data_IF_620742195076
#
_entry.id   IF_620742195076
#
_cell.length_a   1.000
_cell.length_b   1.000
_cell.length_c   1.000
_cell.angle_alpha   90.00
_cell.angle_beta   90.00
_cell.angle_gamma   90.00
#
_symmetry.space_group_name_H-M   'P 1'
#
loop_
_entity.id
_entity.type
_entity.pdbx_description
1 polymer ?
#
# COMPACT_ATOMS: atom_id res chain seq x y z
N UNK A 1 20.76 18.95 48.32
CA UNK A 1 19.99 17.68 47.03
C UNK A 1 19.00 18.78 46.03
N UNK A 2 18.27 19.44 47.12
CA UNK A 2 16.79 20.28 46.50
C UNK A 2 17.46 21.35 45.44
N UNK A 3 18.60 21.97 45.87
CA UNK A 3 19.17 23.05 44.94
C UNK A 3 19.45 22.89 43.65
N UNK A 4 20.48 21.41 43.78
CA UNK A 4 20.78 20.47 42.64
C UNK A 4 19.62 20.89 41.21
N UNK A 5 18.68 19.97 42.14
CA UNK A 5 17.45 19.52 41.01
C UNK A 5 16.71 20.94 40.81
N UNK A 6 16.92 21.83 41.27
CA UNK A 6 15.85 23.20 41.32
C UNK A 6 16.87 24.28 39.86
N UNK A 7 18.15 23.74 40.30
CA UNK A 7 19.23 24.06 39.20
C UNK A 7 18.82 23.90 37.69
N UNK A 8 18.92 22.41 37.83
CA UNK A 8 18.65 21.76 36.83
C UNK A 8 16.92 21.72 35.84
N UNK A 9 16.38 21.59 36.46
CA UNK A 9 15.33 22.20 36.42
C UNK A 9 14.91 23.63 35.53
N UNK A 10 15.25 24.76 36.22
CA UNK A 10 15.44 25.89 35.59
C UNK A 10 16.60 26.20 34.18
N UNK A 11 17.76 25.27 34.18
CA UNK A 11 18.62 24.82 32.75
C UNK A 11 17.45 24.53 32.06
N UNK A 12 16.76 23.45 32.07
CA UNK A 12 15.75 22.68 31.07
C UNK A 12 15.03 23.49 30.48
N UNK A 13 14.37 24.05 31.30
CA UNK A 13 13.71 25.26 31.11
C UNK A 13 13.89 26.45 29.94
N UNK A 14 15.06 26.66 30.45
CA UNK A 14 15.83 27.74 29.87
C UNK A 14 16.05 27.49 28.02
N UNK A 15 16.45 26.04 28.36
CA UNK A 15 16.73 25.36 27.34
C UNK A 15 15.68 25.08 25.69
N UNK A 16 14.35 24.48 26.55
CA UNK A 16 13.57 24.50 26.14
C UNK A 16 12.84 26.00 24.88
N UNK A 17 13.24 27.24 26.23
CA UNK A 17 12.61 28.78 25.62
C UNK A 17 13.57 28.60 24.73
N UNK A 18 14.67 28.33 24.70
CA UNK A 18 15.72 28.78 23.49
C UNK A 18 15.71 28.22 22.18
N UNK A 19 15.33 27.07 22.62
CA UNK A 19 14.65 26.15 21.36
C UNK A 19 13.51 26.47 20.94
N UNK A 20 12.04 26.64 21.67
CA UNK A 20 11.11 27.35 21.18
C UNK A 20 11.23 28.92 20.23
N UNK A 21 12.21 29.85 20.58
CA UNK A 21 12.47 30.87 19.99
C UNK A 21 13.29 31.00 19.01
N UNK A 22 13.84 29.68 18.62
CA UNK A 22 14.79 29.56 17.60
C UNK A 22 13.85 29.04 16.39
N UNK A 23 12.90 28.11 16.90
CA UNK A 23 12.60 27.27 16.01
C UNK A 23 11.04 28.68 15.54
N UNK A 24 10.62 29.34 16.04
CA UNK A 24 9.84 30.66 16.03
C UNK A 24 10.23 31.50 15.05
N UNK A 25 11.93 31.82 15.03
CA UNK A 25 12.52 32.74 14.18
C UNK A 25 12.91 31.80 13.05
N UNK A 26 13.29 30.52 13.14
CA UNK A 26 13.19 30.02 11.77
C UNK A 26 11.67 30.05 10.85
N UNK A 27 11.18 29.50 11.92
CA UNK A 27 9.55 30.13 10.86
C UNK A 27 8.82 31.29 10.38
N UNK A 28 9.18 32.64 10.91
CA UNK A 28 8.79 33.74 10.49
C UNK A 28 10.16 33.48 8.89
N UNK A 29 10.99 33.05 9.49
CA UNK A 29 12.16 33.68 7.99
C UNK A 29 11.66 32.83 6.64
N UNK A 30 11.07 31.74 7.15
CA UNK A 30 10.60 31.09 6.36
C UNK A 30 9.20 31.14 5.21
N UNK A 31 8.00 31.93 5.98
CA UNK A 31 7.21 32.59 6.20
C UNK A 31 7.64 34.04 4.78
N UNK A 32 8.31 34.97 5.66
CA UNK A 32 8.99 35.78 4.90
C UNK A 32 9.57 35.86 2.90
N UNK A 33 9.62 34.31 2.92
CA UNK A 33 10.68 33.89 1.94
C UNK A 33 9.70 33.56 0.65
N UNK A 34 8.49 32.90 1.27
CA UNK A 34 7.48 32.78 0.30
C UNK A 34 6.42 33.92 0.33
N UNK A 35 6.14 34.53 1.29
CA UNK A 35 5.25 36.24 0.47
C UNK A 35 6.02 37.10 -0.34
N UNK A 36 7.73 37.02 -0.02
CA UNK A 36 8.23 37.77 -1.59
C UNK A 36 8.10 37.06 -2.86
N UNK A 37 7.86 35.86 -2.71
CA UNK A 37 8.18 35.23 -4.23
C UNK A 37 6.88 35.28 -4.93
N UNK A 38 5.41 34.80 -4.28
CA UNK A 38 4.56 35.01 -4.35
C UNK A 38 3.55 36.23 -5.11
N UNK A 39 4.49 37.15 -4.72
CA UNK A 39 3.87 39.08 -5.13
C UNK A 39 4.23 39.15 -6.40
N UNK A 40 5.03 38.64 -7.21
CA UNK A 40 5.61 38.96 -8.79
C UNK A 40 4.65 38.45 -9.99
N UNK A 41 3.83 37.33 -8.95
CA UNK A 41 3.04 36.92 -10.31
C UNK A 41 1.86 37.05 -10.52
N UNK A 42 1.01 38.38 -9.27
CA UNK A 42 -0.16 38.71 -9.54
C UNK A 42 -0.37 40.21 -10.38
N UNK A 43 -1.52 40.31 -10.98
CA UNK A 43 -1.94 41.55 -11.79
C UNK A 43 -3.20 42.16 -11.31
N UNK A 44 -3.36 42.86 -10.77
CA UNK A 44 -4.29 43.96 -10.29
C UNK A 44 -4.70 44.33 -11.58
N UNK A 45 -5.85 44.40 -12.27
CA UNK A 45 -6.26 45.53 -12.91
C UNK A 45 -7.92 45.83 -12.83
N UNK A 46 -7.92 46.73 -13.32
CA UNK A 46 -9.28 47.66 -12.67
C UNK A 46 -9.97 47.45 -14.60
N UNK A 47 -11.14 47.50 -13.97
CA UNK A 47 -12.26 46.98 -15.41
C UNK A 47 -13.26 48.13 -14.90
N UNK A 48 -13.41 48.92 -15.92
CA UNK A 48 -14.61 50.01 -16.05
C UNK A 48 -15.98 49.64 -16.74
N UNK A 49 -17.20 50.66 -16.39
CA UNK A 49 -18.23 50.28 -17.09
C UNK A 49 -17.94 49.66 -18.38
N UNK A 50 -18.78 48.21 -18.74
CA UNK A 50 -18.75 48.09 -20.35
C UNK A 50 -18.68 46.22 -19.92
N UNK A 51 -18.41 45.24 -21.17
CA UNK A 51 -18.31 44.05 -21.25
C UNK A 51 -17.22 43.58 -20.84
N UNK A 52 -16.45 42.87 -19.51
CA UNK A 52 -15.08 42.25 -19.98
C UNK A 52 -14.31 41.71 -20.41
N UNK A 53 -14.71 41.11 -21.25
CA UNK A 53 -14.35 40.43 -22.64
C UNK A 53 -13.30 39.48 -22.29
N UNK A 54 -13.62 38.56 -21.69
CA UNK A 54 -13.32 37.41 -21.38
C UNK A 54 -14.15 36.01 -21.21
N UNK A 55 -13.90 34.96 -20.98
CA UNK A 55 -14.60 33.98 -20.65
C UNK A 55 -14.05 33.42 -19.02
N UNK A 56 -14.56 32.95 -18.29
CA UNK A 56 -13.89 31.83 -17.30
C UNK A 56 -14.50 30.09 -17.22
N UNK A 57 -13.89 29.54 -16.99
CA UNK A 57 -14.09 28.08 -16.78
C UNK A 57 -13.49 27.71 -15.40
N UNK A 58 -14.49 27.39 -14.22
CA UNK A 58 -13.51 27.81 -12.43
C UNK A 58 -13.15 29.08 -12.65
N UNK A 59 -12.18 29.13 -12.20
CA UNK A 59 -11.51 30.37 -12.07
C UNK A 59 -10.46 30.86 -13.00
N UNK A 60 -10.16 29.99 -14.39
CA UNK A 60 -9.29 30.25 -15.39
C UNK A 60 -9.87 30.79 -16.28
N UNK A 61 -8.84 31.80 -17.03
CA UNK A 61 -8.93 32.61 -17.98
C UNK A 61 -9.27 31.68 -19.54
N UNK A 62 -10.35 31.47 -20.20
CA UNK A 62 -10.28 30.34 -21.38
C UNK A 62 -10.49 30.83 -22.75
N UNK A 63 -11.04 32.35 -22.62
CA UNK A 63 -10.56 32.69 -23.48
C UNK A 63 -11.00 34.43 -23.59
N UNK A 64 -10.43 35.20 -24.17
CA UNK A 64 -10.40 36.60 -24.05
C UNK A 64 -10.51 36.92 -25.41
N UNK A 65 -11.55 38.00 -25.81
CA UNK A 65 -12.24 38.45 -26.70
C UNK A 65 -11.52 39.57 -27.24
N UNK A 66 -10.98 39.64 -28.51
CA UNK A 66 -10.15 40.65 -28.98
C UNK A 66 -10.79 42.20 -29.10
N UNK A 67 -10.16 43.22 -28.97
CA UNK A 67 -10.55 44.38 -29.31
C UNK A 67 -11.11 45.06 -27.68
N UNK A 68 -11.31 43.93 -26.65
CA UNK A 68 -12.28 44.26 -25.00
C UNK A 68 -11.17 45.18 -24.00
N UNK A 69 -11.41 45.30 -22.82
CA UNK A 69 -11.41 45.60 -21.66
C UNK A 69 -9.95 44.75 -22.04
N UNK A 70 -10.29 43.50 -21.42
CA UNK A 70 -9.54 42.63 -20.63
C UNK A 70 -8.16 42.59 -21.34
N UNK A 71 -8.08 42.14 -22.95
CA UNK A 71 -7.41 42.24 -23.96
C UNK A 71 -6.45 43.30 -23.37
N UNK A 72 -7.13 44.65 -23.21
CA UNK A 72 -6.29 45.68 -23.08
C UNK A 72 -5.63 45.95 -22.00
N UNK A 73 -5.70 45.33 -20.69
CA UNK A 73 -5.35 45.22 -19.60
C UNK A 73 -4.49 44.06 -19.77
N UNK A 74 -4.51 43.19 -20.04
CA UNK A 74 -3.19 42.42 -20.17
C UNK A 74 -3.53 41.06 -20.09
N UNK A 75 -5.17 40.60 -19.69
CA UNK A 75 -5.72 39.61 -19.46
C UNK A 75 -5.12 38.34 -20.62
N UNK A 76 -4.20 37.11 -20.32
CA UNK A 76 -3.92 36.10 -21.17
C UNK A 76 -4.99 35.09 -21.14
N UNK A 77 -4.84 34.12 -21.84
CA UNK A 77 -5.69 33.02 -21.46
C UNK A 77 -4.51 31.94 -21.06
N UNK A 78 -5.13 31.24 -19.66
CA UNK A 78 -4.63 30.78 -18.71
C UNK A 78 -3.99 31.58 -17.68
N UNK A 79 -4.76 32.80 -17.09
CA UNK A 79 -4.35 33.57 -16.13
C UNK A 79 -5.40 33.25 -15.23
N UNK A 80 -5.37 32.90 -14.12
CA UNK A 80 -6.44 32.87 -12.99
C UNK A 80 -6.89 33.43 -12.16
N UNK A 81 -8.24 33.47 -12.00
CA UNK A 81 -8.64 35.22 -10.96
C UNK A 81 -8.79 34.49 -9.31
N UNK A 82 -8.16 35.23 -8.35
CA UNK A 82 -7.45 34.78 -7.43
C UNK A 82 -8.73 35.76 -6.31
N UNK A 83 -8.31 37.54 -6.78
CA UNK A 83 -9.73 38.28 -6.15
C UNK A 83 -10.08 38.84 -6.91
N UNK A 84 -11.65 39.29 -5.77
CA UNK A 84 -12.71 40.15 -7.23
C UNK A 84 -12.88 41.00 -5.93
N UNK A 85 -12.81 42.29 -6.26
CA UNK A 85 -12.57 43.52 -5.21
C UNK A 85 -11.84 43.45 -3.89
N UNK A 86 -11.06 42.37 -3.74
CA UNK A 86 -10.45 42.23 -2.31
C UNK A 86 -10.73 40.88 -1.94
N UNK A 87 -11.46 40.17 -2.74
CA UNK A 87 -12.28 38.86 -1.97
C UNK A 87 -11.43 38.45 -2.35
N UNK A 88 -10.84 37.18 -1.76
CA UNK A 88 -10.30 35.81 -2.68
C UNK A 88 -11.79 35.13 -2.61
N UNK A 89 -11.14 34.48 -4.37
CA UNK A 89 -11.65 33.40 -4.85
C UNK A 89 -11.23 31.89 -4.31
N UNK A 90 -11.78 31.42 -3.48
CA UNK A 90 -11.37 30.27 -3.58
C UNK A 90 -10.77 28.69 -4.46
N UNK A 91 -9.90 28.40 -3.63
CA UNK A 91 -9.31 27.84 -4.68
C UNK A 91 -9.73 26.14 -4.19
N UNK A 92 -10.17 25.40 -5.51
CA UNK A 92 -10.79 23.79 -5.15
C UNK A 92 -9.97 23.20 -6.26
N UNK A 93 -9.69 21.91 -5.72
CA UNK A 93 -9.05 20.62 -6.28
C UNK A 93 -9.67 19.81 -6.54
N UNK A 94 -10.99 20.01 -6.76
CA UNK A 94 -11.93 18.74 -7.01
C UNK A 94 -12.67 19.37 -8.11
N UNK A 95 -13.43 18.60 -9.13
CA UNK A 95 -14.12 19.08 -10.38
C UNK A 95 -15.99 19.96 -9.88
N UNK A 96 -16.17 19.21 -8.88
CA UNK A 96 -17.34 18.94 -8.18
C UNK A 96 -17.33 20.50 -7.45
N UNK A 97 -16.22 21.13 -7.17
CA UNK A 97 -16.40 22.12 -6.43
C UNK A 97 -16.07 23.40 -7.08
N UNK A 98 -15.48 23.37 -8.40
CA UNK A 98 -15.49 24.30 -9.24
C UNK A 98 -16.87 24.65 -10.10
N UNK A 99 -17.83 24.07 -9.89
CA UNK A 99 -19.28 24.18 -10.58
C UNK A 99 -19.58 25.49 -9.34
N UNK A 100 -19.67 25.14 -8.05
CA UNK A 100 -19.47 26.11 -7.27
C UNK A 100 -19.19 27.41 -6.92
N UNK A 101 -17.90 27.23 -7.23
CA UNK A 101 -16.93 28.05 -8.02
C UNK A 101 -17.43 29.12 -8.79
N UNK A 102 -17.85 28.53 -9.80
CA UNK A 102 -18.57 29.41 -10.93
C UNK A 102 -19.32 30.25 -10.55
N UNK A 103 -20.74 29.51 -9.98
CA UNK A 103 -21.54 30.51 -9.58
C UNK A 103 -21.56 31.37 -8.77
N UNK A 104 -20.39 31.37 -8.20
CA UNK A 104 -19.95 32.57 -6.74
C UNK A 104 -18.98 33.88 -7.59
N UNK A 105 -18.75 33.68 -8.32
CA UNK A 105 -17.55 34.03 -9.33
C UNK A 105 -18.71 34.84 -10.41
N UNK A 106 -19.56 34.52 -11.01
CA UNK A 106 -20.41 34.39 -11.72
C UNK A 106 -21.62 35.64 -10.90
N UNK A 107 -21.81 35.32 -9.69
CA UNK A 107 -22.45 36.04 -8.78
C UNK A 107 -21.46 37.51 -8.50
N UNK A 108 -20.41 37.12 -7.89
CA UNK A 108 -19.35 38.90 -7.66
C UNK A 108 -19.42 39.33 -9.04
N UNK A 109 -18.92 38.79 -9.90
CA UNK A 109 -18.86 39.69 -11.24
C UNK A 109 -20.44 40.07 -11.59
N UNK A 110 -20.91 40.24 -11.28
CA UNK A 110 -22.70 40.68 -11.54
C UNK A 110 -22.77 41.40 -10.52
N UNK A 111 -23.08 41.69 -9.01
CA UNK A 111 -23.27 42.34 -8.84
C UNK A 111 -22.13 43.39 -8.24
N UNK A 112 -20.98 43.25 -8.43
CA UNK A 112 -19.71 44.38 -8.10
C UNK A 112 -20.08 45.78 -8.80
N UNK A 113 -19.54 46.65 -8.01
CA UNK A 113 -19.58 48.10 -8.17
C UNK A 113 -19.00 48.38 -9.25
N UNK A 114 -19.44 48.91 -10.46
CA UNK A 114 -18.07 49.65 -11.14
C UNK A 114 -17.43 50.77 -10.96
N UNK A 115 -16.21 50.92 -11.15
CA UNK A 115 -15.19 49.94 -11.26
C UNK A 115 -14.72 49.28 -10.57
N UNK A 116 -14.38 48.21 -10.85
CA UNK A 116 -14.00 46.82 -10.05
C UNK A 116 -12.47 46.51 -10.33
N UNK A 117 -12.31 46.51 -9.16
CA UNK A 117 -10.22 45.51 -9.31
C UNK A 117 -10.83 44.01 -9.37
N UNK A 118 -9.58 43.49 -10.35
CA UNK A 118 -9.84 42.48 -10.50
C UNK A 118 -8.43 41.69 -10.46
N UNK A 119 -7.55 40.51 -9.90
CA UNK A 119 -6.67 40.17 -9.40
C UNK A 119 -6.02 38.82 -10.36
N UNK A 120 -5.51 38.82 -11.13
CA UNK A 120 -5.10 37.25 -11.88
C UNK A 120 -3.42 37.25 -11.25
N UNK A 121 -3.76 35.53 -10.77
CA UNK A 121 -2.11 35.17 -11.11
C UNK A 121 -1.84 34.46 -12.34
N UNK A 122 -0.47 34.74 -12.94
CA UNK A 122 -0.38 33.75 -14.09
C UNK A 122 -0.13 32.31 -14.00
N UNK A 123 -0.77 31.50 -14.80
CA UNK A 123 -0.69 30.24 -14.77
C UNK A 123 1.15 29.75 -14.38
N UNK A 124 1.44 29.37 -13.38
CA UNK A 124 2.69 28.60 -13.16
C UNK A 124 3.20 27.88 -14.86
N UNK A 125 3.84 28.29 -15.52
CA UNK A 125 4.61 27.97 -16.34
C UNK A 125 5.25 26.44 -15.90
N UNK A 126 4.38 25.60 -16.07
CA UNK A 126 5.00 24.13 -15.62
C UNK A 126 6.29 24.54 -17.32
N UNK A 127 7.74 24.66 -17.26
CA UNK A 127 8.62 24.63 -17.55
C UNK A 127 8.37 23.20 -18.57
N UNK A 128 7.41 22.33 -18.99
CA UNK A 128 7.70 21.69 -19.68
C UNK A 128 7.21 22.02 -20.79
N UNK A 129 8.47 22.81 -21.78
CA UNK A 129 9.32 22.39 -22.87
C UNK A 129 10.04 23.18 -23.76
N UNK A 130 11.09 22.78 -22.95
CA UNK A 130 12.67 22.52 -23.65
C UNK A 130 12.91 21.48 -24.51
N UNK A 131 11.80 20.57 -25.22
CA UNK A 131 12.03 19.31 -26.30
C UNK A 131 12.76 20.22 -27.63
N UNK A 132 13.62 20.39 -27.64
CA UNK A 132 14.16 20.44 -28.72
C UNK A 132 13.66 19.14 -29.59
N UNK A 133 13.63 19.01 -31.11
CA UNK A 133 12.90 17.77 -31.67
C UNK A 133 14.65 17.30 -32.26
N UNK A 134 15.00 16.03 -31.44
CA UNK A 134 16.17 15.40 -31.74
C UNK A 134 16.05 13.93 -31.23
N UNK A 135 15.44 13.05 -32.04
CA UNK A 135 15.24 11.84 -30.86
C UNK A 135 16.31 10.84 -30.98
N UNK A 136 16.60 10.21 -29.93
CA UNK A 136 17.21 8.82 -29.30
C UNK A 136 16.69 8.20 -28.29
N UNK A 137 15.63 7.18 -28.64
CA UNK A 137 15.34 6.28 -27.43
C UNK A 137 16.38 6.60 -26.10
N UNK A 138 15.04 7.49 -25.00
CA UNK A 138 15.87 6.90 -23.61
C UNK A 138 14.55 7.11 -22.41
N UNK A 139 14.82 5.98 -21.41
CA UNK A 139 13.66 5.23 -20.95
C UNK A 139 12.81 6.49 -20.24
N UNK A 140 11.48 5.76 -19.96
CA UNK A 140 10.91 6.93 -19.27
C UNK A 140 10.95 7.00 -18.26
N UNK A 141 11.15 7.81 -17.37
CA UNK A 141 11.95 7.89 -16.28
C UNK A 141 10.68 9.19 -15.94
N UNK A 142 9.66 8.24 -15.10
CA UNK A 142 8.30 8.43 -14.70
C UNK A 142 8.94 9.65 -13.16
N UNK A 143 8.78 10.85 -13.39
CA UNK A 143 8.83 12.23 -12.35
C UNK A 143 8.49 11.95 -11.37
N UNK A 144 7.66 11.11 -10.69
CA UNK A 144 7.29 10.64 -9.95
C UNK A 144 7.91 11.86 -8.48
N UNK A 145 7.80 13.27 -8.48
CA UNK A 145 8.37 14.31 -7.35
C UNK A 145 8.03 14.09 -6.27
N UNK A 146 8.49 13.33 -5.30
CA UNK A 146 7.34 13.00 -4.17
C UNK A 146 6.78 14.06 -3.24
N UNK A 147 5.69 13.44 -3.18
CA UNK A 147 4.81 13.85 -2.46
C UNK A 147 4.61 13.62 -0.89
N UNK A 148 5.87 13.09 -0.10
CA UNK A 148 6.48 13.50 1.02
C UNK A 148 6.39 14.67 2.02
N UNK A 149 6.31 15.89 1.47
CA UNK A 149 5.73 17.38 2.03
C UNK A 149 3.88 16.69 2.44
N UNK A 150 3.30 16.47 1.37
CA UNK A 150 2.02 15.92 1.91
C UNK A 150 1.63 14.97 2.65
N UNK A 151 2.10 13.79 2.85
CA UNK A 151 2.12 12.61 3.54
C UNK A 151 2.28 13.21 4.76
N UNK A 152 3.30 13.85 5.26
CA UNK A 152 3.63 14.58 6.51
C UNK A 152 2.77 15.60 7.32
N UNK A 153 2.58 16.22 6.36
CA UNK A 153 0.85 17.67 7.00
C UNK A 153 -0.04 16.24 7.46
N UNK A 154 -0.21 15.56 6.25
CA UNK A 154 -1.62 14.65 6.58
C UNK A 154 -1.50 13.68 8.07
N UNK A 155 -0.08 13.46 8.24
CA UNK A 155 -0.07 12.65 9.31
C UNK A 155 0.06 13.31 10.79
N UNK A 156 0.36 14.91 10.32
CA UNK A 156 0.88 15.73 11.73
C UNK A 156 -1.00 16.02 12.20
N UNK A 157 -1.97 16.67 11.28
CA UNK A 157 -2.88 16.93 11.18
C UNK A 157 -4.51 15.41 11.80
N UNK A 158 -3.47 14.29 11.62
CA UNK A 158 -4.27 13.12 12.21
C UNK A 158 -3.71 12.81 13.81
N UNK A 159 -2.57 13.67 13.61
CA UNK A 159 -2.05 13.59 15.49
C UNK A 159 -3.09 14.13 15.82
N UNK A 160 -2.95 15.43 15.46
CA UNK A 160 -3.91 16.92 15.95
C UNK A 160 -5.12 16.15 16.29
N UNK A 161 -5.79 15.23 15.17
CA UNK A 161 -7.22 14.95 15.74
C UNK A 161 -6.99 14.43 16.67
N UNK A 162 -6.37 13.35 17.01
CA UNK A 162 -6.62 12.41 17.38
C UNK A 162 -5.88 13.01 19.07
N UNK A 163 -5.18 14.05 19.06
CA UNK A 163 -4.82 14.46 20.65
C UNK A 163 -6.27 15.69 21.28
N UNK A 164 -7.01 15.99 20.26
CA UNK A 164 -7.99 16.68 20.37
C UNK A 164 -9.39 15.72 20.84
N UNK A 165 -9.67 14.96 20.22
CA UNK A 165 -10.27 13.72 20.59
C UNK A 165 -9.77 13.07 22.00
N UNK A 166 -9.14 12.50 22.11
CA UNK A 166 -8.24 12.25 23.60
C UNK A 166 -8.32 13.34 24.80
N UNK A 167 -8.57 14.24 24.14
CA UNK A 167 -8.83 15.74 25.41
C UNK A 167 -9.98 15.74 25.80
N UNK A 168 -10.91 16.25 24.49
CA UNK A 168 -12.35 15.84 24.31
C UNK A 168 -12.89 14.13 25.57
N UNK A 169 -12.15 13.36 24.91
CA UNK A 169 -12.63 12.19 25.82
C UNK A 169 -12.32 11.79 27.31
N UNK A 170 -11.41 12.59 27.59
CA UNK A 170 -11.18 12.86 29.19
C UNK A 170 -12.11 13.89 29.49
N UNK A 171 -12.09 14.75 29.24
CA UNK A 171 -13.20 15.99 29.87
C UNK A 171 -14.75 15.16 29.65
N UNK A 172 -14.93 14.39 28.72
CA UNK A 172 -16.56 13.43 28.84
C UNK A 172 -16.02 13.19 29.87
N UNK A 173 -15.22 12.14 30.63
CA UNK A 173 -15.18 11.41 31.42
C UNK A 173 -15.33 11.75 33.06
N UNK A 174 -14.48 13.36 32.84
CA UNK A 174 -14.46 14.04 34.21
C UNK A 174 -16.01 14.30 34.46
N UNK A 175 -16.79 15.28 33.55
CA UNK A 175 -18.03 15.43 33.68
C UNK A 175 -19.26 14.16 33.79
N UNK A 176 -18.80 13.13 33.49
CA UNK A 176 -19.44 11.64 33.98
C UNK A 176 -19.40 11.39 35.51
N UNK A 177 -18.29 11.63 35.71
CA UNK A 177 -17.80 11.10 37.54
C UNK A 177 -18.12 12.90 38.16
N UNK A 178 -18.18 13.82 37.86
CA UNK A 178 -18.60 15.14 38.25
C UNK A 178 -20.23 14.84 38.19
N UNK A 179 -21.11 14.30 37.46
CA UNK A 179 -22.71 14.09 37.42
C UNK A 179 -22.99 13.08 38.69
N UNK A 180 -22.11 11.65 38.53
CA UNK A 180 -22.39 10.86 39.24
C UNK A 180 -22.23 11.33 41.36
N UNK A 181 -21.26 12.17 41.15
CA UNK A 181 -20.93 12.73 42.66
C UNK A 181 -22.17 13.96 43.02
N UNK A 182 -22.61 14.64 42.34
CA UNK A 182 -23.70 15.46 42.32
C UNK A 182 -25.15 14.51 42.74
N UNK A 183 -24.91 13.59 41.50
CA UNK A 183 -26.29 12.54 41.89
C UNK A 183 -26.28 12.26 43.36
N UNK A 184 -24.87 11.60 43.60
CA UNK A 184 -24.91 10.79 44.92
C UNK A 184 -25.46 12.05 46.29
N UNK A 185 -24.61 13.20 45.97
CA UNK A 185 -25.01 13.67 46.96
C UNK A 185 -26.40 14.47 47.34
N UNK A 186 -26.93 14.76 46.02
CA UNK A 186 -28.38 15.18 45.92
C UNK A 186 -29.40 14.04 46.56
N UNK A 187 -28.88 12.24 46.46
CA UNK A 187 -29.37 11.24 47.12
C UNK A 187 -29.29 11.36 48.27
N UNK A 188 -28.07 11.41 49.01
CA UNK A 188 -27.61 12.07 50.53
C UNK A 188 -28.84 13.08 51.62
N UNK A 189 -29.00 14.09 51.03
CA UNK A 189 -29.62 15.25 51.64
C UNK A 189 -30.99 14.67 51.30
N UNK A 190 -32.06 14.19 50.14
CA UNK A 190 -32.81 13.12 50.46
C UNK A 190 -32.80 12.54 51.43
N UNK A 191 -32.22 11.82 51.50
CA UNK A 191 -32.15 10.55 52.81
C UNK A 191 -31.88 11.46 54.56
N UNK A 192 -31.09 12.46 54.32
CA UNK A 192 -30.98 13.31 55.48
C UNK A 192 -32.01 14.25 55.66
N UNK A 193 -32.81 15.00 54.71
CA UNK A 193 -34.05 15.24 54.88
C UNK A 193 -35.25 14.97 55.43
N UNK A 194 -35.68 13.06 55.60
CA UNK A 194 -36.38 12.29 55.04
C UNK A 194 -36.63 12.26 56.75
N UNK A 195 -36.16 11.77 57.68
CA UNK A 195 -36.21 12.26 59.16
C UNK A 195 -36.78 13.41 59.34
N UNK A 196 -36.67 14.36 58.86
CA UNK A 196 -36.60 15.65 59.82
C UNK A 196 -38.31 16.37 58.98
N UNK A 197 -38.65 15.34 57.58
CA UNK A 197 -40.53 15.33 57.58
C UNK A 197 -41.13 14.43 58.63
N UNK A 198 -40.26 13.09 58.93
CA UNK A 198 -41.08 12.52 59.79
C UNK A 198 -41.19 13.54 61.02
N UNK A 199 -40.70 14.03 61.48
CA UNK A 199 -40.34 14.61 62.94
C UNK A 199 -41.54 15.51 63.12
N UNK A 200 -41.43 16.78 61.89
CA UNK A 200 -42.47 17.67 61.94
C UNK A 200 -43.84 17.11 61.66
N UNK A 201 -44.35 15.57 60.91
CA UNK A 201 -45.63 15.02 61.04
C UNK A 201 -45.71 14.48 62.69
N UNK A 202 -44.97 14.17 63.21
CA UNK A 202 -45.18 13.68 64.70
C UNK A 202 -45.84 14.79 65.23
N UNK A 203 -44.95 16.03 65.45
CA UNK A 203 -44.86 17.17 66.26
C UNK A 203 -46.00 17.96 66.40
N UNK A 204 -46.61 17.68 64.97
CA UNK A 204 -47.90 18.15 64.10
C UNK A 204 -48.71 17.67 65.10
N UNK A 205 -49.02 16.39 65.17
CA UNK A 205 -49.88 15.30 65.64
C UNK A 205 -50.14 16.00 67.29
N UNK A 206 -48.68 15.66 67.76
CA UNK A 206 -48.37 16.20 69.18
C UNK A 206 -49.25 17.49 69.44
N UNK A 207 -49.39 18.83 68.63
CA UNK A 207 -49.75 19.69 69.14
C UNK A 207 -51.41 19.82 68.88
N UNK A 208 -51.47 18.98 67.75
CA UNK A 208 -52.90 18.49 67.86
C UNK A 208 -53.57 18.15 68.81
N UNK A 209 -53.31 17.21 69.72
CA UNK A 209 -53.38 16.45 70.59
C UNK A 209 -53.82 17.11 71.89
N UNK A 210 -52.33 18.07 71.80
CA UNK A 210 -52.65 18.87 72.81
C UNK A 210 -53.63 20.14 72.75
N UNK A 211 -53.96 20.57 71.85
CA UNK A 211 -55.33 21.02 71.65
C UNK A 211 -56.46 20.15 72.06
N UNK A 212 -56.54 19.22 71.39
CA UNK A 212 -57.85 18.49 72.02
C UNK A 212 -57.74 18.09 73.18
N UNK A 213 -56.82 18.43 74.22
CA UNK A 213 -57.11 17.51 75.64
C UNK A 213 -57.34 18.82 76.39
N UNK A 214 -56.71 20.37 75.70
CA UNK A 214 -56.98 21.71 76.61
C UNK A 214 -58.13 21.74 76.42
N UNK A 215 -58.81 21.46 74.70
CA UNK A 215 -60.84 22.08 74.69
C UNK A 215 -61.31 20.99 75.65
N UNK A 216 -61.09 19.58 75.77
CA UNK A 216 -61.48 18.75 76.85
C UNK A 216 -61.71 19.43 78.49
N UNK A 217 -60.28 20.04 78.50
CA UNK A 217 -60.20 20.19 80.06
C UNK A 217 -60.89 21.36 80.31
N UNK A 218 -61.05 22.43 79.25
CA UNK A 218 -61.77 23.39 79.46
C UNK A 218 -63.80 23.05 79.70
N UNK A 219 -64.00 22.32 78.49
CA UNK A 219 -65.19 21.63 78.87
C UNK A 219 -65.84 20.97 80.07
N UNK A 220 -64.75 20.25 80.50
CA UNK A 220 -64.91 19.37 81.81
C UNK A 220 -65.10 20.51 83.20
N UNK A 221 -63.90 21.71 83.22
CA UNK A 221 -64.18 22.95 83.99
C UNK A 221 -65.62 23.34 84.43
N UNK A 222 -66.25 23.59 83.01
CA UNK A 222 -67.18 24.39 82.46
C UNK A 222 -68.51 23.54 82.93
N UNK A 223 -68.56 22.31 82.96
CA UNK A 223 -69.32 21.43 83.43
C UNK A 223 -69.81 21.43 84.41
N UNK A 224 -68.53 21.33 85.80
CA UNK A 224 -68.24 21.02 86.81
C UNK A 224 -68.59 22.38 88.13
N UNK A 225 -68.84 23.40 87.56
CA UNK A 225 -68.66 24.67 87.81
C UNK A 225 -69.90 25.06 89.27
N UNK A 226 -71.23 24.12 88.41
CA UNK A 226 -72.28 23.71 89.23
C UNK A 226 -72.61 23.44 90.55
N UNK A 227 -71.93 22.94 91.00
CA UNK A 227 -71.52 21.97 92.51
C UNK A 227 -70.78 21.70 93.51
N UNK A 228 -69.87 23.10 93.62
CA UNK A 228 -68.29 22.82 94.53
C UNK A 228 -68.53 24.12 95.00
N UNK A 229 -67.86 23.62 96.39
CA UNK A 229 -67.33 25.39 97.50
C UNK A 229 -66.23 26.03 96.64
N UNK A 230 -66.79 27.36 96.86
CA UNK A 230 -66.17 28.73 96.51
C UNK A 230 -64.69 28.03 96.44
N UNK A 231 -64.15 27.74 97.56
CA UNK A 231 -62.82 26.75 98.15
C UNK A 231 -62.00 25.94 97.57
N UNK A 232 -62.79 25.42 96.71
CA UNK A 232 -62.52 23.90 96.10
C UNK A 232 -62.41 24.72 94.67
N UNK A 233 -63.40 25.40 94.08
CA UNK A 233 -63.75 26.08 92.85
C UNK A 233 -62.47 27.25 93.06
N UNK A 234 -61.35 27.99 93.66
CA UNK A 234 -60.02 28.79 93.42
C UNK A 234 -59.24 27.53 93.41
N UNK A 235 -59.35 26.66 94.17
CA UNK A 235 -58.24 25.71 94.13
C UNK A 235 -57.78 24.80 92.56
N UNK A 236 -59.19 24.58 91.98
CA UNK A 236 -58.96 24.35 90.51
C UNK A 236 -58.34 25.34 89.96
N UNK A 237 -59.17 26.26 89.66
CA UNK A 237 -59.01 27.70 88.65
C UNK A 237 -57.33 27.49 88.73
N UNK A 238 -56.91 27.86 89.67
CA UNK A 238 -55.54 27.97 89.70
C UNK A 238 -54.07 26.82 89.15
N UNK A 239 -54.79 25.49 89.74
CA UNK A 239 -54.39 24.48 89.05
C UNK A 239 -54.63 24.42 87.78
N UNK A 240 -55.76 25.18 86.89
CA UNK A 240 -56.60 25.04 85.47
C UNK A 240 -54.97 26.41 84.93
N UNK A 241 -55.17 27.49 85.47
CA UNK A 241 -54.15 28.46 85.26
C UNK A 241 -53.12 27.76 84.86
N UNK A 242 -52.61 26.84 85.91
CA UNK A 242 -51.23 26.87 86.02
C UNK A 242 -50.71 25.59 84.62
N UNK A 243 -51.64 24.66 84.42
CA UNK A 243 -52.03 23.43 83.01
C UNK A 243 -52.06 24.51 82.70
N UNK A 244 -53.13 24.91 82.23
CA UNK A 244 -52.80 26.15 81.06
C UNK A 244 -51.74 26.76 80.23
N UNK A 245 -50.86 27.54 81.34
CA UNK A 245 -49.96 28.12 81.51
C UNK A 245 -48.87 26.89 80.42
N UNK A 246 -48.31 25.67 81.31
CA UNK A 246 -47.49 24.60 80.79
C UNK A 246 -48.03 24.25 79.62
N UNK A 247 -49.13 23.65 79.06
CA UNK A 247 -49.73 23.74 77.79
C UNK A 247 -49.82 24.75 77.06
N UNK A 248 -49.43 25.82 77.45
CA UNK A 248 -49.45 26.88 76.25
C UNK A 248 -47.96 27.23 76.27
N UNK A 249 -46.56 27.26 77.39
CA UNK A 249 -45.03 26.79 76.94
C UNK A 249 -45.14 25.85 75.88
N UNK A 250 -45.95 25.16 76.09
CA UNK A 250 -45.35 23.28 75.61
C UNK A 250 -45.97 23.78 73.95
N UNK A 251 -46.72 24.17 73.71
CA UNK A 251 -47.45 24.05 72.63
C UNK A 251 -46.56 25.22 71.97
N UNK A 252 -46.06 26.68 72.42
CA UNK A 252 -44.76 27.59 71.81
C UNK A 252 -43.22 27.04 72.14
N UNK A 253 -42.93 26.23 72.94
CA UNK A 253 -42.02 25.40 72.11
C UNK A 253 -41.56 24.17 71.10
N UNK A 254 -42.95 23.40 70.90
CA UNK A 254 -42.96 22.97 70.17
C UNK A 254 -43.34 23.72 68.40
N UNK A 255 -44.00 24.93 68.64
CA UNK A 255 -44.10 25.91 67.56
C UNK A 255 -42.81 26.15 66.64
N UNK A 256 -41.81 26.70 67.91
CA UNK A 256 -40.64 27.33 67.50
C UNK A 256 -39.70 25.90 66.88
N UNK A 257 -40.13 24.79 68.19
CA UNK A 257 -39.21 23.45 66.94
C UNK A 257 -39.69 22.97 66.09
N UNK A 258 -40.90 23.31 65.31
CA UNK A 258 -41.93 22.83 63.87
C UNK A 258 -41.16 24.20 62.99
N UNK A 259 -40.69 25.26 63.72
CA UNK A 259 -40.47 26.72 62.52
C UNK A 259 -38.83 26.45 62.44
N UNK A 260 -38.41 25.89 63.37
CA UNK A 260 -36.68 25.40 62.82
C UNK A 260 -36.57 24.48 61.79
N UNK A 261 -37.25 23.31 62.58
CA UNK A 261 -37.23 21.94 61.41
C UNK A 261 -38.04 22.53 59.72
N UNK A 262 -39.30 23.21 59.83
CA UNK A 262 -39.32 23.62 59.00
C UNK A 262 -37.97 24.75 57.55
N UNK A 263 -37.43 25.24 58.35
CA UNK A 263 -36.81 26.86 58.35
C UNK A 263 -35.48 25.39 57.38
N UNK A 264 -34.95 24.24 58.13
CA UNK A 264 -33.89 23.33 57.56
C UNK A 264 -34.39 23.02 56.34
N UNK A 265 -35.61 22.31 56.32
CA UNK A 265 -36.46 21.64 55.49
C UNK A 265 -36.20 22.41 54.10
N UNK A 266 -36.57 23.57 54.12
CA UNK A 266 -36.44 24.84 52.98
C UNK A 266 -35.28 24.83 52.54
N UNK A 267 -34.21 25.32 53.60
CA UNK A 267 -32.81 25.15 53.11
C UNK A 267 -32.35 23.77 52.67
N UNK A 268 -32.92 23.30 53.02
CA UNK A 268 -32.27 21.77 52.28
C UNK A 268 -33.15 21.44 50.53
N UNK A 269 -34.14 21.71 50.76
CA UNK A 269 -34.79 22.31 49.68
C UNK A 269 -34.46 22.60 48.22
N UNK A 270 -33.84 23.92 48.96
CA UNK A 270 -33.08 25.18 47.85
C UNK A 270 -31.43 24.51 47.41
N UNK A 271 -30.85 24.18 48.51
CA UNK A 271 -29.83 23.38 47.91
C UNK A 271 -29.83 21.81 47.33
N UNK A 272 -30.49 21.21 47.50
CA UNK A 272 -31.06 20.34 46.19
C UNK A 272 -32.04 20.36 44.93
N UNK A 273 -32.50 21.64 45.27
CA UNK A 273 -32.77 22.64 43.74
C UNK A 273 -31.44 23.10 43.16
N UNK A 274 -30.79 23.67 43.92
CA UNK A 274 -29.35 24.12 43.35
C UNK A 274 -28.54 23.31 42.45
N UNK A 275 -27.87 21.71 43.47
CA UNK A 275 -27.62 21.44 43.09
C UNK A 275 -28.42 20.09 41.84
N UNK A 276 -29.27 19.96 41.25
CA UNK A 276 -30.11 19.76 40.35
C UNK A 276 -29.69 20.64 39.44
N UNK A 277 -30.11 22.11 39.17
CA UNK A 277 -30.14 23.04 38.50
C UNK A 277 -28.05 22.60 38.03
N UNK A 278 -26.87 22.18 38.86
CA UNK A 278 -25.69 22.25 38.05
C UNK A 278 -25.95 20.65 37.62
N UNK A 279 -26.53 20.01 38.00
CA UNK A 279 -25.96 18.48 37.20
C UNK A 279 -26.95 18.84 35.83
N UNK A 280 -27.99 19.53 35.71
CA UNK A 280 -28.62 19.97 34.50
C UNK A 280 -27.65 20.53 33.58
N UNK A 281 -26.80 21.37 33.71
CA UNK A 281 -25.86 22.11 32.92
C UNK A 281 -24.39 21.35 33.02
N UNK A 282 -24.03 20.29 33.67
CA UNK A 282 -23.09 19.38 33.99
C UNK A 282 -23.37 18.46 32.75
N UNK A 283 -24.71 17.88 32.63
CA UNK A 283 -25.06 17.09 31.35
C UNK A 283 -25.55 17.17 30.28
N UNK A 284 -25.75 18.63 30.08
CA UNK A 284 -26.13 19.40 29.00
C UNK A 284 -24.56 19.68 28.11
N UNK A 285 -24.06 20.23 29.11
CA UNK A 285 -21.84 19.98 28.71
C UNK A 285 -21.44 18.60 28.13
N UNK A 286 -21.94 17.52 28.91
CA UNK A 286 -21.63 16.10 28.66
C UNK A 286 -22.46 15.55 26.93
N UNK A 287 -23.24 16.17 26.58
CA UNK A 287 -24.32 16.14 25.81
C UNK A 287 -23.51 16.46 24.88
N UNK A 288 -23.20 17.90 24.47
CA UNK A 288 -22.68 18.58 23.62
C UNK A 288 -21.34 18.36 23.18
N UNK A 289 -20.55 17.43 24.21
CA UNK A 289 -19.09 17.19 24.21
C UNK A 289 -19.10 15.91 23.30
N UNK A 290 -20.60 15.04 23.18
CA UNK A 290 -20.27 13.79 22.83
C UNK A 290 -21.09 13.88 21.44
N UNK A 291 -21.82 14.53 21.06
CA UNK A 291 -22.00 15.22 19.69
C UNK A 291 -20.62 15.82 18.91
N UNK A 292 -20.04 16.72 19.63
CA UNK A 292 -18.48 16.94 18.94
C UNK A 292 -17.78 15.72 18.92
N UNK A 293 -17.49 14.52 19.51
CA UNK A 293 -16.70 13.42 19.40
C UNK A 293 -17.23 12.91 18.32
N UNK A 294 -18.86 12.81 18.03
CA UNK A 294 -19.49 11.71 17.06
C UNK A 294 -18.63 12.07 15.09
N UNK A 295 -18.84 13.00 14.84
CA UNK A 295 -17.83 13.42 13.86
C UNK A 295 -17.02 13.38 13.52
N UNK A 296 -15.57 13.22 14.46
CA UNK A 296 -14.32 12.84 14.71
C UNK A 296 -13.93 11.68 14.35
N UNK A 297 -14.53 10.38 15.43
CA UNK A 297 -14.71 9.37 15.04
C UNK A 297 -15.10 8.76 13.53
N UNK A 298 -16.00 9.79 13.17
CA UNK A 298 -16.46 9.02 11.41
C UNK A 298 -15.15 9.77 10.89
N UNK A 299 -14.58 10.88 10.68
CA UNK A 299 -13.20 11.44 10.12
C UNK A 299 -12.55 10.21 10.22
N UNK A 300 -11.82 10.35 11.46
CA UNK A 300 -10.72 9.25 11.82
C UNK A 300 -11.07 7.67 11.33
N UNK A 301 -12.14 6.92 11.19
CA UNK A 301 -12.91 5.69 10.29
C UNK A 301 -12.52 6.39 9.08
N UNK A 302 -13.28 6.96 8.28
CA UNK A 302 -12.55 7.53 6.93
C UNK A 302 -11.30 7.49 6.78
N UNK A 303 -10.62 8.09 7.81
CA UNK A 303 -8.90 8.08 7.22
C UNK A 303 -8.29 6.84 7.45
N UNK A 304 -8.87 5.95 8.48
CA UNK A 304 -8.61 4.06 8.41
C UNK A 304 -8.48 3.53 7.33
N UNK A 305 -9.75 4.17 6.83
CA UNK A 305 -10.48 3.06 5.31
C UNK A 305 -9.49 3.57 4.20
N UNK A 306 -9.09 5.08 3.82
CA UNK A 306 -8.19 5.27 3.35
C UNK A 306 -7.07 4.80 3.24
N UNK A 307 -6.14 4.77 4.18
CA UNK A 307 -5.49 3.70 4.54
C UNK A 307 -5.09 2.58 4.36
N UNK A 308 -5.85 1.68 4.16
CA UNK A 308 -6.18 0.81 4.18
C UNK A 308 -6.52 0.17 2.73
N UNK A 309 -7.00 1.31 2.25
CA UNK A 309 -7.15 0.90 0.86
C UNK A 309 -5.61 1.21 -0.05
N UNK A 310 -5.28 2.09 0.25
CA UNK A 310 -3.90 2.52 -0.26
C UNK A 310 -2.67 1.14 -0.04
N UNK A 311 -3.05 0.90 1.06
CA UNK A 311 -1.97 -0.57 1.61
C UNK A 311 -2.27 -1.29 0.75
N UNK A 312 -3.66 -1.44 -0.02
CA UNK A 312 -3.96 -2.64 -0.79
C UNK A 312 -3.56 -2.46 -2.38
N UNK A 313 -4.03 -1.47 -2.91
CA UNK A 313 -3.03 -0.73 -3.68
C UNK A 313 -1.81 -0.91 -3.95
N UNK A 314 -0.94 -0.77 -3.01
CA UNK A 314 0.93 -1.12 -2.98
C UNK A 314 1.06 -2.26 -2.79
N UNK A 315 0.34 -3.38 -2.46
CA UNK A 315 0.26 -5.12 -2.10
C UNK A 315 0.04 -5.39 -4.10
N UNK A 316 -1.28 -4.95 -4.50
CA UNK A 316 -1.44 -4.78 -5.77
C UNK A 316 -0.42 -4.81 -6.88
N UNK A 317 0.44 -3.56 -6.47
CA UNK A 317 1.08 -3.24 -7.97
C UNK A 317 2.85 -3.98 -7.50
N UNK A 318 2.88 -4.24 -6.22
CA UNK A 318 3.99 -5.39 -5.46
C UNK A 318 3.77 -6.33 -5.82
N UNK A 319 2.28 -7.10 -6.40
CA UNK A 319 2.23 -8.26 -6.96
C UNK A 319 2.50 -8.51 -8.54
N UNK A 320 1.93 -6.94 -8.82
CA UNK A 320 1.98 -6.76 -10.56
C UNK A 320 3.68 -7.16 -11.14
N UNK A 321 4.27 -6.23 -9.88
CA UNK A 321 5.74 -6.04 -10.40
C UNK A 321 6.65 -7.40 -10.11
N UNK A 322 6.09 -8.30 -9.04
CA UNK A 322 6.38 -9.30 -9.03
C UNK A 322 6.07 -11.00 -9.91
N UNK A 323 4.92 -10.34 -10.78
CA UNK A 323 4.32 -10.95 -11.71
C UNK A 323 5.36 -10.82 -13.20
N UNK A 324 5.65 -9.63 -13.20
CA UNK A 324 6.25 -9.09 -14.08
C UNK A 324 8.34 -9.69 -14.06
N UNK A 325 8.36 -9.94 -13.05
CA UNK A 325 9.86 -10.38 -12.93
C UNK A 325 9.64 -11.70 -12.99
N UNK A 326 8.70 -12.32 -12.51
CA UNK A 326 8.73 -13.64 -12.50
C UNK A 326 8.35 -14.30 -14.28
N UNK A 327 7.60 -13.37 -15.28
CA UNK A 327 7.84 -13.85 -16.28
C UNK A 327 8.96 -13.40 -17.55
N UNK A 328 9.59 -11.95 -17.29
CA UNK A 328 11.04 -11.98 -17.56
C UNK A 328 12.12 -13.01 -17.15
N UNK A 329 12.00 -13.82 -15.72
CA UNK A 329 12.81 -15.28 -15.26
C UNK A 329 11.91 -16.17 -16.49
N UNK A 330 10.94 -16.20 -16.20
CA UNK A 330 10.37 -17.36 -17.36
C UNK A 330 11.24 -17.62 -18.60
N UNK A 331 10.61 -16.28 -19.23
CA UNK A 331 11.23 -15.58 -20.82
C UNK A 331 12.70 -16.31 -21.00
N UNK A 332 13.70 -15.89 -20.04
CA UNK A 332 15.34 -16.30 -19.99
C UNK A 332 15.44 -17.21 -19.61
N UNK A 333 14.39 -18.85 -19.13
CA UNK A 333 15.04 -19.68 -18.66
C UNK A 333 14.74 -20.47 -20.41
N UNK A 334 13.60 -20.08 -20.94
CA UNK A 334 13.28 -20.09 -22.47
C UNK A 334 13.97 -20.20 -23.21
N UNK A 335 14.27 -18.93 -23.34
CA UNK A 335 15.69 -18.77 -24.38
C UNK A 335 16.89 -19.50 -24.05
N UNK A 336 17.19 -20.12 -22.71
CA UNK A 336 18.42 -20.76 -22.45
C UNK A 336 18.03 -21.83 -22.68
N UNK A 337 17.00 -22.68 -22.91
CA UNK A 337 16.66 -24.01 -23.11
C UNK A 337 16.68 -24.11 -24.53
N UNK A 338 16.06 -22.58 -25.48
CA UNK A 338 16.26 -22.77 -27.04
C UNK A 338 17.94 -22.51 -27.10
N UNK A 339 18.68 -22.27 -26.52
CA UNK A 339 20.28 -21.86 -26.79
C UNK A 339 21.09 -23.48 -26.25
N UNK A 340 20.60 -24.35 -25.63
CA UNK A 340 21.20 -25.35 -25.01
C UNK A 340 20.52 -26.11 -26.15
N UNK A 341 19.10 -26.51 -26.75
CA UNK A 341 19.05 -27.46 -27.77
C UNK A 341 19.91 -26.96 -28.78
N UNK A 342 19.78 -26.02 -29.15
CA UNK A 342 20.22 -25.46 -30.44
C UNK A 342 22.11 -25.54 -30.43
N UNK A 343 22.51 -25.82 -29.27
CA UNK A 343 23.87 -26.41 -29.27
C UNK A 343 24.10 -27.83 -28.93
N UNK A 344 23.09 -28.69 -28.83
CA UNK A 344 22.98 -30.08 -28.70
C UNK A 344 22.74 -30.29 -30.26
N UNK A 345 21.74 -29.52 -31.06
CA UNK A 345 21.81 -30.04 -32.48
C UNK A 345 22.92 -29.76 -33.04
N UNK A 346 23.70 -28.54 -32.66
CA UNK A 346 24.84 -28.32 -33.63
C UNK A 346 26.03 -29.21 -32.85
N UNK A 347 26.23 -30.10 -32.11
CA UNK A 347 27.40 -30.89 -31.49
C UNK A 347 26.71 -32.28 -32.25
N UNK A 348 25.63 -32.69 -32.24
CA UNK A 348 25.26 -33.52 -32.86
C UNK A 348 25.23 -33.86 -34.06
N UNK A 349 25.34 -32.46 -35.19
CA UNK A 349 25.51 -32.26 -36.67
C UNK A 349 27.36 -32.38 -36.71
N UNK A 350 27.99 -31.76 -35.89
CA UNK A 350 29.46 -31.75 -35.96
C UNK A 350 29.98 -33.47 -35.77
N UNK A 351 29.12 -34.08 -34.55
CA UNK A 351 29.89 -35.75 -34.49
C UNK A 351 29.15 -36.42 -35.74
N UNK A 352 28.15 -36.12 -36.55
CA UNK A 352 27.97 -36.99 -38.00
C UNK A 352 28.83 -36.37 -38.68
N UNK A 353 29.28 -35.10 -38.89
CA UNK A 353 30.65 -35.13 -39.91
C UNK A 353 31.61 -35.38 -39.49
N UNK A 354 32.17 -35.56 -38.07
CA UNK A 354 33.69 -36.08 -38.21
C UNK A 354 33.25 -37.38 -38.31
N UNK A 355 32.52 -38.36 -38.20
CA UNK A 355 31.55 -39.99 -38.45
C UNK A 355 32.14 -39.79 -39.86
N UNK A 356 31.71 -39.13 -41.00
CA UNK A 356 31.59 -38.91 -42.25
C UNK A 356 33.11 -38.86 -43.00
N UNK A 357 33.21 -38.35 -42.27
CA UNK A 357 35.19 -37.69 -41.98
C UNK A 357 35.71 -39.00 -42.46
N UNK A 358 35.97 -39.20 -40.70
CA UNK A 358 36.33 -40.67 -40.63
C UNK A 358 36.50 -42.14 -41.38
N UNK A 359 35.02 -42.51 -41.73
CA UNK A 359 34.40 -43.35 -42.99
C UNK A 359 35.57 -42.92 -44.43
N UNK A 360 35.26 -41.27 -44.77
CA UNK A 360 36.15 -41.32 -45.91
C UNK A 360 37.53 -41.06 -46.23
N UNK A 361 38.09 -41.33 -44.71
CA UNK A 361 39.46 -41.51 -44.90
C UNK A 361 39.48 -42.85 -44.41
N UNK A 362 38.80 -44.03 -44.11
CA UNK A 362 38.92 -45.40 -44.57
C UNK A 362 39.19 -45.54 -45.74
N UNK A 363 37.99 -45.13 -46.25
CA UNK A 363 37.83 -45.11 -47.80
C UNK A 363 39.13 -44.75 -48.41
N UNK A 364 39.43 -43.81 -48.33
CA UNK A 364 40.47 -43.26 -48.78
C UNK A 364 41.90 -44.36 -48.45
N UNK A 365 42.14 -44.89 -47.43
CA UNK A 365 43.43 -45.75 -47.02
C UNK A 365 43.06 -47.09 -47.90
N UNK A 366 41.90 -47.45 -47.90
CA UNK A 366 41.33 -48.63 -48.49
C UNK A 366 41.96 -48.21 -49.79
N UNK A 367 41.65 -47.38 -50.50
CA UNK A 367 41.84 -47.16 -51.83
C UNK A 367 43.53 -47.33 -52.12
N UNK A 368 44.16 -46.41 -51.17
CA UNK A 368 45.62 -46.13 -50.85
C UNK A 368 46.02 -47.87 -51.28
N UNK A 369 45.70 -48.37 -50.45
CA UNK A 369 45.86 -49.62 -50.36
C UNK A 369 46.00 -50.63 -51.16
N UNK A 370 44.92 -50.88 -51.52
CA UNK A 370 44.50 -51.52 -53.20
C UNK A 370 45.74 -51.04 -54.52
N UNK A 371 45.38 -49.48 -54.67
CA UNK A 371 46.27 -48.51 -55.46
C UNK A 371 47.87 -49.64 -55.19
N UNK A 372 48.30 -49.30 -54.11
CA UNK A 372 49.66 -49.74 -53.82
C UNK A 372 49.84 -51.55 -54.19
N UNK A 373 48.49 -51.97 -53.94
CA UNK A 373 48.67 -53.50 -54.37
C UNK A 373 48.65 -53.96 -55.88
N UNK A 374 48.05 -52.96 -56.77
CA UNK A 374 48.03 -53.07 -57.97
C UNK A 374 49.58 -52.35 -58.30
N UNK A 375 50.08 -51.39 -58.37
CA UNK A 375 51.27 -51.00 -58.53
C UNK A 375 52.04 -51.94 -58.16
N UNK A 376 52.46 -52.75 -57.48
CA UNK A 376 53.11 -53.73 -56.70
C UNK A 376 52.98 -55.13 -58.12
N UNK A 377 51.80 -55.74 -58.09
CA UNK A 377 51.63 -55.92 -59.29
C UNK A 377 52.08 -56.01 -60.65
N UNK A 378 51.95 -54.97 -61.00
CA UNK A 378 51.84 -53.94 -62.51
C UNK A 378 53.81 -54.45 -62.66
N UNK A 379 54.22 -54.10 -61.16
CA UNK A 379 55.92 -54.16 -61.02
C UNK A 379 56.55 -55.58 -61.13
N UNK A 380 55.59 -56.74 -60.80
CA UNK A 380 55.82 -57.96 -60.58
C UNK A 380 56.33 -58.35 -62.36
N UNK A 381 54.61 -57.63 -62.89
CA UNK A 381 54.57 -58.24 -64.56
C UNK A 381 55.35 -57.60 -65.38
N UNK A 382 55.88 -56.42 -65.20
CA UNK A 382 57.19 -55.63 -65.88
C UNK A 382 58.50 -55.89 -65.28
N UNK A 383 58.58 -57.08 -64.35
CA UNK A 383 59.71 -58.10 -63.97
C UNK A 383 59.30 -59.09 -64.47
N UNK A 384 58.52 -59.77 -64.49
CA UNK A 384 58.33 -61.11 -65.21
C UNK A 384 59.22 -60.73 -67.02
N UNK A 385 58.27 -59.98 -67.61
CA UNK A 385 58.79 -59.52 -68.58
C UNK A 385 59.64 -58.75 -68.86
N UNK A 386 60.63 -57.85 -68.28
CA UNK A 386 62.19 -58.14 -68.21
C UNK A 386 63.23 -59.68 -67.85
N UNK A 387 62.55 -60.48 -67.23
CA UNK A 387 63.26 -61.79 -66.88
C UNK A 387 63.49 -62.68 -68.53
N UNK A 388 62.28 -62.46 -68.95
CA UNK A 388 61.89 -62.85 -70.39
C UNK A 388 63.05 -62.54 -71.19
N UNK A 389 63.47 -60.94 -71.20
CA UNK A 389 64.45 -60.45 -71.99
C UNK A 389 66.07 -60.15 -71.48
N UNK A 390 66.42 -61.00 -70.09
CA UNK A 390 67.23 -60.86 -69.90
C UNK A 390 68.77 -60.99 -70.77
N UNK A 391 69.58 -60.53 -71.43
CA UNK A 391 71.08 -60.80 -71.70
C UNK A 391 71.96 -61.19 -70.68
N UNK A 392 72.91 -62.04 -70.79
CA UNK A 392 73.39 -62.56 -69.83
C UNK A 392 74.91 -61.79 -69.12
N UNK A 393 74.50 -61.70 -67.74
CA UNK A 393 75.52 -60.48 -67.01
C UNK A 393 76.77 -61.10 -66.81
N UNK A 394 78.13 -60.08 -67.76
CA UNK A 394 78.98 -60.06 -67.60
C UNK A 394 79.54 -59.34 -66.12
N UNK A 395 80.77 -59.98 -65.46
CA UNK A 395 81.21 -60.01 -64.48
C UNK A 395 81.88 -58.72 -63.81
N UNK A 396 81.86 -58.30 -62.56
CA UNK A 396 82.65 -57.75 -61.97
C UNK A 396 82.42 -57.08 -60.39
N UNK A 397 83.02 -57.88 -59.30
CA UNK A 397 82.92 -57.48 -57.96
C UNK A 397 84.27 -55.89 -57.85
N UNK A 398 84.17 -54.67 -56.68
CA UNK A 398 84.44 -55.85 -55.68
C UNK A 398 83.60 -55.04 -54.39
N UNK A 399 83.84 -55.49 -53.44
CA UNK A 399 83.76 -55.47 -51.60
C UNK A 399 84.78 -54.58 -50.95
N UNK A 400 84.45 -54.64 -50.16
CA UNK A 400 83.65 -54.44 -48.85
C UNK A 400 83.54 -53.46 -47.23
N UNK A 401 83.00 -53.23 -46.58
CA UNK A 401 83.33 -53.01 -44.86
C UNK A 401 81.98 -53.08 -44.08
N UNK A 402 81.32 -54.00 -43.01
CA UNK A 402 82.64 -53.69 -41.99
C UNK A 402 81.49 -53.05 -40.99
N UNK A 403 80.73 -53.71 -39.94
CA UNK A 403 80.65 -54.90 -38.94
C UNK A 403 79.68 -54.71 -37.90
N UNK A 404 79.50 -56.38 -38.05
CA UNK A 404 78.84 -56.94 -36.75
C UNK A 404 77.64 -56.52 -35.22
N UNK A 405 76.94 -57.27 -35.17
CA UNK A 405 76.93 -58.45 -34.10
C UNK A 405 75.32 -58.90 -33.85
N UNK A 406 74.76 -60.03 -33.88
CA UNK A 406 74.76 -60.72 -32.94
C UNK A 406 72.98 -61.35 -33.55
N UNK A 407 73.34 -62.83 -33.15
CA UNK A 407 72.21 -64.17 -32.58
C UNK A 407 71.64 -64.86 -33.89
N UNK A 408 72.16 -66.08 -34.28
CA UNK A 408 71.21 -67.27 -34.42
C UNK A 408 70.43 -67.76 -33.07
N UNK A 409 70.23 -69.08 -33.00
CA UNK A 409 69.71 -69.80 -34.30
C UNK A 409 68.55 -70.11 -34.47
N UNK A 410 68.14 -71.00 -35.10
CA UNK A 410 68.55 -72.98 -35.80
C UNK A 410 67.31 -73.24 -36.92
N UNK A 411 68.23 -73.90 -37.89
CA UNK A 411 67.54 -74.28 -38.59
C UNK A 411 66.92 -75.85 -38.61
N UNK A 412 65.64 -76.30 -39.21
CA UNK A 412 65.85 -77.73 -39.36
C UNK A 412 65.24 -78.42 -40.91
N UNK A 413 66.23 -78.76 -41.37
CA UNK A 413 66.03 -79.59 -42.94
C UNK A 413 64.72 -80.02 -43.70
N UNK A 414 64.77 -80.41 -44.83
CA UNK A 414 63.64 -80.35 -45.39
C UNK A 414 62.68 -81.92 -45.40
N UNK A 415 61.28 -81.47 -45.37
CA UNK A 415 60.55 -82.32 -45.87
C UNK A 415 59.86 -82.30 -47.42
N UNK A 416 60.63 -83.17 -48.20
CA UNK A 416 59.74 -83.29 -49.77
C UNK A 416 58.41 -83.72 -49.68
N UNK A 417 57.91 -83.54 -50.43
CA UNK A 417 56.41 -84.07 -50.80
C UNK A 417 55.67 -83.30 -49.44
N UNK A 418 54.88 -82.34 -50.21
CA UNK A 418 53.37 -82.63 -50.32
C UNK A 418 52.55 -81.28 -51.03
N UNK A 419 52.50 -81.31 -52.23
CA UNK A 419 51.36 -80.49 -53.07
C UNK A 419 51.15 -79.43 -52.02
N UNK A 420 51.28 -77.85 -52.75
CA UNK A 420 50.73 -76.46 -52.30
C UNK A 420 51.48 -76.29 -50.97
N UNK A 421 52.68 -75.29 -51.72
CA UNK A 421 53.12 -74.67 -51.00
C UNK A 421 52.54 -73.86 -49.76
N UNK A 422 52.37 -74.05 -48.86
CA UNK A 422 51.59 -73.36 -47.60
C UNK A 422 51.82 -71.36 -47.76
N UNK A 423 52.59 -71.12 -48.62
CA UNK A 423 53.18 -69.66 -48.73
C UNK A 423 52.19 -69.37 -49.70
N UNK A 424 51.51 -70.27 -50.92
CA UNK A 424 50.60 -69.87 -51.87
C UNK A 424 49.30 -70.02 -51.08
N UNK A 425 48.81 -71.07 -50.35
CA UNK A 425 47.34 -71.25 -49.51
C UNK A 425 47.55 -69.64 -48.93
N UNK A 426 48.58 -69.70 -47.86
CA UNK A 426 48.64 -67.95 -47.12
C UNK A 426 47.84 -66.89 -48.08
N UNK A 427 48.34 -67.16 -49.06
CA UNK A 427 48.60 -65.87 -50.35
C UNK A 427 46.98 -65.86 -50.68
N UNK A 428 46.70 -66.98 -51.17
CA UNK A 428 45.45 -66.79 -51.71
C UNK A 428 44.63 -67.05 -50.50
N UNK A 429 44.49 -67.30 -49.37
CA UNK A 429 43.56 -67.09 -48.58
C UNK A 429 43.66 -65.49 -48.29
N UNK A 430 44.50 -64.47 -48.15
CA UNK A 430 44.88 -63.29 -48.01
C UNK A 430 43.90 -62.70 -49.29
N UNK A 431 43.70 -62.85 -50.17
CA UNK A 431 43.57 -62.50 -51.72
C UNK A 431 41.55 -62.76 -51.30
N UNK A 432 41.19 -63.97 -50.84
CA UNK A 432 39.76 -64.41 -50.65
C UNK A 432 39.46 -63.56 -49.36
N UNK A 433 40.52 -63.24 -48.51
CA UNK A 433 39.90 -62.12 -47.61
C UNK A 433 39.60 -61.10 -48.29
N UNK A 434 40.29 -60.43 -48.62
CA UNK A 434 40.49 -59.12 -49.51
C UNK A 434 39.16 -58.94 -50.71
N UNK A 435 38.90 -59.96 -51.27
CA UNK A 435 37.92 -60.22 -51.86
C UNK A 435 36.55 -59.98 -50.97
N UNK A 436 36.33 -60.71 -49.96
CA UNK A 436 35.22 -60.59 -49.28
C UNK A 436 35.14 -59.52 -48.44
N UNK A 437 35.90 -58.72 -47.96
CA UNK A 437 36.06 -57.42 -48.04
C UNK A 437 35.73 -56.20 -48.97
N UNK A 438 36.21 -56.68 -50.09
CA UNK A 438 35.35 -55.59 -51.27
C UNK A 438 34.01 -55.97 -51.29
N UNK A 439 33.41 -57.67 -51.84
CA UNK A 439 32.16 -57.83 -51.39
C UNK A 439 31.44 -57.20 -50.67
N UNK A 440 31.68 -57.20 -49.31
CA UNK A 440 30.57 -56.74 -47.87
C UNK A 440 30.64 -55.26 -47.95
N UNK A 441 31.45 -54.48 -49.04
CA UNK A 441 32.16 -53.19 -49.25
C UNK A 441 31.07 -52.18 -50.11
N UNK A 442 30.83 -53.40 -51.06
CA UNK A 442 30.30 -53.56 -52.16
C UNK A 442 28.34 -53.44 -51.75
N UNK A 443 28.29 -54.61 -51.31
CA UNK A 443 26.78 -55.05 -50.76
C UNK A 443 26.32 -53.87 -49.65
N UNK A 444 27.19 -52.89 -48.79
CA UNK A 444 26.79 -52.07 -47.66
C UNK A 444 26.83 -50.47 -48.92
N UNK A 445 27.33 -50.22 -49.92
CA UNK A 445 26.61 -49.13 -50.57
C UNK A 445 26.01 -49.49 -51.61
N UNK A 446 25.38 -50.61 -51.73
CA UNK A 446 24.33 -50.72 -52.47
C UNK A 446 23.37 -51.16 -51.96
N UNK A 447 23.19 -51.26 -50.25
CA UNK A 447 21.77 -51.03 -49.37
C UNK A 447 22.13 -49.64 -49.21
N UNK A 448 23.11 -48.97 -48.86
CA UNK A 448 23.00 -47.16 -48.92
C UNK A 448 22.78 -46.82 -50.06
N UNK A 449 22.83 -47.07 -51.46
CA UNK A 449 22.52 -46.55 -52.13
C UNK A 449 20.86 -46.53 -52.49
N UNK A 450 19.95 -47.80 -52.59
CA UNK A 450 19.24 -48.24 -52.09
C UNK A 450 18.03 -47.50 -51.12
N UNK A 451 19.68 -46.67 -50.06
CA UNK A 451 18.33 -46.06 -49.02
C UNK A 451 18.35 -44.25 -48.99
N UNK A 452 19.22 -43.87 -49.89
CA UNK A 452 19.09 -42.91 -50.57
C UNK A 452 18.63 -42.31 -51.86
N UNK A 453 18.20 -43.85 -52.70
CA UNK A 453 17.47 -43.43 -53.72
C UNK A 453 15.84 -44.25 -53.05
N UNK A 454 16.33 -44.48 -52.21
CA UNK A 454 14.71 -44.45 -51.31
C UNK A 454 14.20 -43.18 -50.90
N UNK A 455 13.89 -42.52 -52.15
CA UNK A 455 12.65 -41.64 -51.94
C UNK A 455 11.76 -43.09 -52.00
N UNK A 456 11.18 -43.22 -50.38
CA UNK A 456 9.83 -43.60 -50.40
C UNK A 456 9.02 -42.91 -51.32
N UNK A 457 8.65 -43.18 -52.70
CA UNK A 457 7.10 -42.88 -53.41
C UNK A 457 6.34 -44.14 -52.79
N UNK A 458 5.85 -43.01 -51.48
CA UNK A 458 4.65 -43.20 -51.01
C UNK A 458 3.37 -43.22 -51.76
N UNK A 459 3.19 -43.84 -52.63
CA UNK A 459 1.74 -43.81 -53.84
C UNK A 459 1.20 -42.54 -53.80
N UNK A 460 1.33 -40.94 -53.98
CA UNK A 460 0.32 -40.57 -54.07
C UNK A 460 -0.79 -40.55 -54.47
N UNK A 461 -1.28 -41.61 -54.63
CA UNK A 461 -2.83 -41.84 -54.44
C UNK A 461 -3.51 -41.47 -52.70
N UNK A 462 -2.50 -42.34 -51.82
CA UNK A 462 -2.77 -41.95 -49.58
C UNK A 462 -3.01 -40.52 -49.67
N UNK A 463 -2.18 -39.47 -49.81
CA UNK A 463 -2.35 -38.31 -49.94
C UNK A 463 -3.44 -37.72 -50.35
N UNK A 464 -3.59 -38.33 -51.82
CA UNK A 464 -5.01 -37.75 -52.50
C UNK A 464 -6.67 -38.24 -52.09
N UNK A 465 -6.43 -39.64 -51.24
CA UNK A 465 -7.64 -40.41 -50.21
C UNK A 465 -7.48 -39.55 -49.43
N UNK A 466 -6.85 -38.77 -48.22
CA UNK A 466 -6.88 -38.63 -47.60
C UNK A 466 -7.39 -36.87 -47.16
N UNK A 467 -6.94 -36.34 -49.25
CA UNK A 467 -7.84 -34.78 -48.85
C UNK A 467 -9.59 -35.32 -49.73
N UNK A 468 -9.76 -36.22 -49.88
CA UNK A 468 -10.97 -36.32 -50.37
C UNK A 468 -12.17 -36.99 -49.05
N UNK A 469 -11.72 -37.45 -48.06
CA UNK A 469 -12.20 -37.96 -47.26
C UNK A 469 -13.09 -37.28 -45.95
N UNK A 470 -12.81 -35.55 -46.14
CA UNK A 470 -13.23 -34.57 -46.19
C UNK A 470 -14.12 -34.65 -44.70
N UNK A 471 -13.46 -35.31 -43.20
CA UNK A 471 -14.09 -35.38 -42.27
C UNK A 471 -13.48 -33.94 -41.64
N UNK A 472 -14.24 -32.95 -41.59
CA UNK A 472 -15.07 -32.21 -40.49
C UNK A 472 -15.12 -32.29 -39.56
N UNK A 473 -14.40 -32.89 -38.28
CA UNK A 473 -14.93 -32.89 -36.78
C UNK A 473 -14.93 -31.32 -36.75
N UNK A 474 -16.65 -31.42 -36.57
CA UNK A 474 -16.95 -30.36 -35.67
C UNK A 474 -17.32 -30.60 -34.15
N UNK A 475 -16.31 -29.97 -33.19
CA UNK A 475 -16.11 -30.13 -32.26
C UNK A 475 -17.16 -29.03 -31.54
N UNK A 476 -18.11 -29.88 -31.16
CA UNK A 476 -19.16 -29.17 -30.25
C UNK A 476 -18.52 -29.04 -28.72
N UNK A 477 -18.67 -27.55 -28.21
CA UNK A 477 -18.29 -27.34 -26.85
C UNK A 477 -19.54 -27.60 -26.26
N UNK A 478 -19.30 -28.33 -25.22
CA UNK A 478 -19.94 -27.91 -23.52
C UNK A 478 -19.05 -26.64 -22.94
#
# INVERSE_FOLDING_TARGET
>A
METWLKSKADQLAQAAQDHVSAVQQSASKLVAFDAARASEDLKDLEFRDGPLGFTLEGSLVVAVQPSTQAERLGVEIGDRLVKIDGYEVPRYETDFEEQRARKVIAKWLKEMPRPAILTFELPEQDDEETNGPCGADLPERSEEVPKAGAVQVLQAELQRIQEERKKLAAELKDSQETCGQLVAQVESLKKESAPNLRRLSEMEEQVQTLRTQNKELVSAVNASSASRTDEEMLKLRQALAATQEASQAAVQAAQAETAAAEQKCQQQAQEVKSLMLQLADVTACAESRKLQIEPLEKELQGFRAAHEAELDLYREEQERRNGQHRHELEELQHRLEEQELKAEKDRQEAQTELQRSKEALLEAKVNAEAAAVEAAAARHEAEALRSVHRPEPDSLNPEPDGIEVGATPEMPAPAIGDLWDGSQVLEMQKRINLLESRCATLQRRLRSQDALTGVNMRPSWELRLAALTGTQFHRRVP
#
